data_IF_335675740035
#
_entry.id   IF_335675740035
#
_cell.length_a   1.000
_cell.length_b   1.000
_cell.length_c   1.000
_cell.angle_alpha   90.00
_cell.angle_beta   90.00
_cell.angle_gamma   90.00
#
_symmetry.space_group_name_H-M   'P 1'
#
loop_
_entity.id
_entity.type
_entity.pdbx_description
1 polymer ?
#
# COMPACT_ATOMS: atom_id res chain seq x y z
N UNK A 1 10.90 -11.28 2.60
CA UNK A 1 10.91 -9.75 1.99
C UNK A 1 11.54 -9.03 2.30
N UNK A 2 12.49 -8.50 1.10
CA UNK A 2 13.77 -7.75 1.21
C UNK A 2 13.44 -6.26 1.70
N UNK A 3 11.59 -5.30 1.61
CA UNK A 3 11.23 -4.62 2.02
C UNK A 3 11.48 -4.02 3.46
N UNK A 4 10.50 -5.56 3.93
CA UNK A 4 10.92 -5.18 5.66
C UNK A 4 12.12 -4.93 6.23
N UNK A 5 13.06 -5.58 5.71
CA UNK A 5 14.39 -5.50 6.02
C UNK A 5 14.64 -3.94 5.97
N UNK A 6 14.59 -3.42 4.48
CA UNK A 6 15.41 -1.82 4.19
C UNK A 6 14.51 -0.86 5.06
N UNK A 7 13.11 -1.34 5.56
CA UNK A 7 12.27 -0.34 6.34
C UNK A 7 13.27 0.72 7.59
N UNK A 8 13.32 1.39 7.65
CA UNK A 8 13.64 2.18 9.45
C UNK A 8 12.91 2.04 10.14
N UNK A 9 13.27 1.95 11.65
CA UNK A 9 12.74 1.03 13.04
C UNK A 9 11.78 1.98 13.18
N UNK A 10 11.11 3.29 12.87
CA UNK A 10 9.58 4.14 12.88
C UNK A 10 8.83 3.41 12.23
N UNK A 11 9.39 3.57 10.75
CA UNK A 11 8.57 2.83 9.93
C UNK A 11 8.31 0.88 10.34
N UNK A 12 8.57 0.48 10.64
CA UNK A 12 8.62 -1.15 11.50
C UNK A 12 7.62 -0.64 12.14
N UNK A 13 7.65 -0.01 13.30
CA UNK A 13 6.75 0.32 14.53
C UNK A 13 5.29 0.52 13.77
N UNK A 14 5.27 1.66 13.26
CA UNK A 14 4.32 1.85 12.03
C UNK A 14 3.64 0.75 11.57
N UNK A 15 4.09 0.49 10.97
CA UNK A 15 3.50 -0.88 10.07
C UNK A 15 2.84 -2.16 11.03
N UNK A 16 3.46 -2.32 12.32
CA UNK A 16 2.92 -2.97 13.38
C UNK A 16 3.54 -4.68 12.60
N UNK A 17 2.08 -5.57 13.21
CA UNK A 17 2.48 -6.90 13.38
C UNK A 17 1.95 -7.17 11.91
N UNK A 18 2.51 -8.65 11.62
CA UNK A 18 1.95 -8.76 10.29
C UNK A 18 0.39 -9.69 10.32
N UNK A 19 -0.27 -9.29 10.07
CA UNK A 19 -2.14 -10.12 10.59
C UNK A 19 -2.37 -11.35 9.95
N UNK A 20 -1.20 -12.20 9.25
CA UNK A 20 -1.52 -13.30 9.14
C UNK A 20 -0.12 -13.66 7.72
N UNK A 21 0.32 -14.89 7.39
CA UNK A 21 1.28 -15.20 6.68
C UNK A 21 1.18 -14.38 5.22
N UNK A 22 1.89 -14.80 4.26
CA UNK A 22 2.29 -14.15 3.15
C UNK A 22 1.68 -14.54 2.42
N UNK A 23 0.86 -13.79 1.53
CA UNK A 23 0.16 -14.59 0.78
C UNK A 23 0.48 -14.65 -1.23
N UNK A 24 0.05 -15.45 -1.99
CA UNK A 24 0.89 -15.20 -3.74
C UNK A 24 -0.37 -15.03 -4.34
N UNK A 25 -0.58 -13.84 -5.47
CA UNK A 25 -1.47 -13.95 -6.38
C UNK A 25 -1.20 -14.62 -7.45
N UNK A 26 -2.58 -15.45 -8.32
CA UNK A 26 -2.34 -16.18 -9.37
C UNK A 26 -0.98 -15.84 -10.75
N UNK A 27 -1.08 -14.38 -10.80
CA UNK A 27 -0.11 -13.78 -11.63
C UNK A 27 1.05 -13.53 -10.98
N UNK A 28 1.33 -14.04 -9.28
CA UNK A 28 3.01 -14.15 -9.14
C UNK A 28 3.35 -13.12 -8.50
N UNK A 29 2.55 -12.04 -8.13
CA UNK A 29 2.94 -11.11 -7.22
C UNK A 29 2.23 -11.96 -5.94
N UNK A 30 3.18 -11.22 -4.81
CA UNK A 30 3.28 -11.92 -3.24
C UNK A 30 3.31 -10.22 -2.42
N UNK A 31 2.08 -10.26 -1.66
CA UNK A 31 1.86 -9.73 0.18
C UNK A 31 1.75 -9.91 1.16
N UNK A 32 2.18 -8.87 1.90
CA UNK A 32 1.66 -9.57 3.16
C UNK A 32 1.32 -8.52 4.10
N UNK A 33 0.12 -8.20 4.43
CA UNK A 33 -0.61 -7.90 5.66
C UNK A 33 -0.21 -7.82 6.79
N UNK A 34 0.03 -6.41 7.16
CA UNK A 34 -0.02 -5.47 8.70
C UNK A 34 -0.50 -4.68 8.84
N UNK A 35 -0.97 -4.41 10.35
CA UNK A 35 -1.51 -4.13 11.01
C UNK A 35 -1.63 -2.44 10.31
N UNK A 36 -0.99 -1.99 10.31
CA UNK A 36 -0.52 -0.76 10.02
C UNK A 36 -0.29 -0.55 7.99
N UNK A 37 -0.33 -1.30 7.77
CA UNK A 37 -0.14 -1.34 5.97
C UNK A 37 0.06 -2.91 5.29
N UNK A 38 0.58 -3.13 4.28
CA UNK A 38 0.64 -3.61 3.77
C UNK A 38 1.86 -4.01 2.81
N UNK A 39 2.47 -4.87 2.42
CA UNK A 39 3.86 -5.10 1.60
C UNK A 39 3.92 -5.39 0.70
N UNK A 40 3.83 -5.37 -0.89
CA UNK A 40 3.32 -5.81 -1.91
C UNK A 40 4.77 -6.13 -2.92
N UNK A 41 4.99 -7.34 -3.05
CA UNK A 41 6.09 -7.66 -3.94
C UNK A 41 5.70 -8.37 -5.36
N UNK A 42 6.39 -7.44 -6.53
CA UNK A 42 6.33 -8.45 -7.90
C UNK A 42 7.76 -8.10 -8.36
N UNK A 43 7.39 -7.15 -9.25
CA UNK A 43 9.18 -6.71 -9.57
C UNK A 43 10.01 -6.33 -8.75
N UNK A 44 9.48 -5.38 -8.18
CA UNK A 44 9.74 -4.34 -6.95
C UNK A 44 8.97 -4.56 -5.69
N UNK A 45 9.54 -4.18 -4.41
CA UNK A 45 8.34 -4.05 -3.05
C UNK A 45 8.19 -3.07 -2.95
N UNK A 46 6.70 -2.75 -2.70
CA UNK A 46 6.31 -1.29 -2.38
C UNK A 46 5.75 -1.74 -0.92
N UNK A 47 5.31 -0.66 0.11
CA UNK A 47 4.51 -0.32 0.79
C UNK A 47 3.71 0.50 0.64
N UNK A 48 2.02 0.29 0.83
CA UNK A 48 1.03 0.68 0.92
C UNK A 48 0.48 0.63 2.54
N UNK A 49 0.00 2.31 2.94
CA UNK A 49 -0.19 2.68 4.30
C UNK A 49 -1.72 2.81 4.75
N UNK A 50 -2.00 2.79 5.87
CA UNK A 50 -3.11 3.20 6.37
C UNK A 50 -4.37 3.22 5.80
N UNK A 51 -5.08 4.72 5.46
CA UNK A 51 -6.50 4.67 4.66
C UNK A 51 -6.50 4.00 3.22
N UNK A 52 -4.71 4.52 2.72
CA UNK A 52 -4.62 4.39 1.09
C UNK A 52 -4.77 2.84 0.98
N UNK A 53 -4.36 2.28 1.85
CA UNK A 53 -4.13 0.48 1.54
C UNK A 53 -5.83 0.08 2.12
N UNK A 54 -6.34 0.37 3.22
CA UNK A 54 -7.82 0.25 3.48
C UNK A 54 -8.30 0.34 2.06
N UNK A 55 -8.48 1.52 1.53
CA UNK A 55 -9.39 1.55 0.39
C UNK A 55 -8.80 1.20 -0.67
N UNK A 56 -7.93 0.86 -0.76
CA UNK A 56 -6.90 -0.13 -1.93
C UNK A 56 -7.58 -1.76 -1.72
N UNK A 57 -7.65 -2.15 -0.49
CA UNK A 57 -8.27 -3.28 -0.54
C UNK A 57 -9.62 -3.84 -0.73
N UNK A 58 -10.35 -2.40 -0.41
CA UNK A 58 -11.91 -1.89 -0.51
C UNK A 58 -12.29 -2.36 -2.09
N UNK A 59 -11.01 -2.24 -2.54
CA UNK A 59 -11.49 -1.99 -4.38
C UNK A 59 -10.71 -3.26 -4.85
N UNK A 60 -10.46 -4.34 -4.21
CA UNK A 60 -10.02 -5.73 -4.33
C UNK A 60 -8.57 -5.96 -4.39
N UNK A 61 -7.89 -4.94 -3.84
CA UNK A 61 -5.81 -5.09 -3.45
C UNK A 61 -5.52 -5.02 -5.14
N UNK A 62 -4.40 -6.15 -5.03
CA UNK A 62 -3.50 -5.87 -6.31
C UNK A 62 -4.18 -6.83 -7.33
N UNK A 63 -5.70 -7.91 -6.88
CA UNK A 63 -6.09 -8.21 -7.96
C UNK A 63 -7.28 -7.60 -8.30
N UNK A 64 -7.80 -5.92 -7.68
CA UNK A 64 -8.96 -5.38 -7.95
C UNK A 64 -8.70 -4.49 -8.81
N UNK A 65 -9.13 -3.47 -9.28
CA UNK A 65 -9.36 -2.49 -10.36
C UNK A 65 -8.04 -1.68 -10.61
N UNK A 66 -7.49 -1.14 -9.57
CA UNK A 66 -6.25 -0.57 -9.68
C UNK A 66 -4.77 -1.24 -9.99
N UNK A 67 -4.59 -2.67 -9.53
CA UNK A 67 -3.73 -3.26 -9.54
C UNK A 67 -2.47 -3.44 -8.67
N UNK A 68 -0.95 -3.56 -8.91
CA UNK A 68 -0.50 -3.38 -7.72
C UNK A 68 0.43 -2.13 -7.72
N UNK A 69 0.52 -1.52 -6.40
CA UNK A 69 1.22 -0.18 -6.23
C UNK A 69 2.81 -0.55 -7.28
N UNK A 70 3.26 1.02 -7.79
CA UNK A 70 4.07 1.12 -8.80
C UNK A 70 5.01 2.06 -8.11
N UNK A 71 4.94 2.98 -7.07
CA UNK A 71 5.55 3.49 -6.31
C UNK A 71 5.60 3.24 -4.76
N UNK A 72 6.33 3.79 -3.33
CA UNK A 72 5.93 4.16 -2.31
C UNK A 72 5.10 4.97 -2.29
N UNK A 73 4.68 5.34 -0.77
CA UNK A 73 3.57 6.72 -0.32
C UNK A 73 4.74 7.85 -0.83
N UNK A 74 4.26 8.84 -1.11
CA UNK A 74 4.42 10.13 -1.43
C UNK A 74 4.09 10.76 -0.57
N UNK A 75 4.50 12.41 0.45
CA UNK A 75 3.23 13.27 0.99
C UNK A 75 3.97 14.56 0.10
N UNK A 76 2.36 15.18 0.20
CA UNK A 76 2.36 16.11 -1.65
C UNK A 76 2.50 17.28 -0.56
N UNK A 77 2.98 18.84 -1.37
CA UNK A 77 2.62 19.96 -1.19
C UNK A 77 1.58 20.36 0.40
N UNK A 78 0.68 20.40 0.09
CA UNK A 78 -0.47 20.20 0.95
C UNK A 78 -0.79 19.38 1.76
N UNK A 79 0.39 18.72 2.18
CA UNK A 79 0.10 17.47 3.60
C UNK A 79 -0.27 16.29 2.83
N UNK A 80 -1.52 16.19 1.99
CA UNK A 80 -2.16 14.71 1.05
C UNK A 80 -0.91 13.87 1.15
N UNK A 81 -1.38 12.35 1.43
CA UNK A 81 -0.53 11.44 1.20
C UNK A 81 -0.91 10.45 -0.16
N UNK A 82 -0.11 10.09 -1.01
CA UNK A 82 -0.47 9.26 -1.92
C UNK A 82 0.16 7.93 -2.43
N UNK A 83 -0.31 7.22 -2.70
CA UNK A 83 0.16 6.27 -3.63
C UNK A 83 0.13 6.10 -5.26
N UNK A 84 0.53 5.68 -6.54
CA UNK A 84 0.41 5.19 -7.38
C UNK A 84 0.42 4.23 -8.00
N UNK A 85 -0.53 3.48 -8.37
CA UNK A 85 -0.84 1.78 -8.76
C UNK A 85 -1.08 1.87 -10.45
N UNK A 86 -0.87 0.55 -10.76
CA UNK A 86 -0.79 0.34 -11.98
C UNK A 86 -1.83 1.36 -13.12
N UNK A 87 -3.57 0.96 -12.38
CA UNK A 87 -4.40 1.64 -13.36
C UNK A 87 -5.07 2.78 -12.27
N UNK A 88 -4.08 3.80 -11.49
CA UNK A 88 -4.58 4.92 -10.96
C UNK A 88 -3.94 4.72 -9.26
N UNK A 89 -4.30 6.23 -8.93
CA UNK A 89 -3.65 6.60 -8.14
C UNK A 89 -4.74 6.78 -6.42
N UNK A 90 -4.16 6.73 -5.35
CA UNK A 90 -4.82 7.09 -4.55
C UNK A 90 -4.41 8.05 -3.08
N UNK A 91 -5.26 9.10 -3.28
CA UNK A 91 -4.82 10.20 -2.28
C UNK A 91 -5.47 9.98 -1.04
N UNK A 92 -4.76 10.26 0.03
CA UNK A 92 -5.82 10.50 1.38
C UNK A 92 -4.91 11.85 1.88
N UNK A 93 -5.71 12.63 2.73
CA UNK A 93 -5.17 13.31 3.73
C UNK A 93 -5.21 13.73 5.16
N UNK A 94 -4.80 13.84 6.29
CA UNK A 94 -5.48 13.78 7.80
C UNK A 94 -6.38 14.71 8.14
N UNK A 95 -6.95 13.50 8.63
CA UNK A 95 -8.35 14.35 8.89
C UNK A 95 -9.39 14.06 7.84
N UNK A 96 -9.20 13.45 7.06
CA UNK A 96 -10.01 12.61 5.92
C UNK A 96 -10.54 11.64 6.44
N UNK A 97 -12.50 11.19 6.36
CA UNK A 97 -12.71 10.11 6.83
C UNK A 97 -12.42 9.24 6.13
N UNK A 98 -12.00 9.59 4.65
CA UNK A 98 -11.46 8.32 3.19
C UNK A 98 -10.64 8.69 2.38
N UNK A 99 -9.90 8.05 1.61
CA UNK A 99 -8.69 8.08 0.61
C UNK A 99 -9.64 8.74 -0.40
N UNK A 100 -9.40 8.99 -1.67
CA UNK A 100 -9.38 9.19 -2.87
C UNK A 100 -9.25 8.78 -3.90
N UNK A 101 -9.81 8.05 -4.67
CA UNK A 101 -9.03 7.27 -5.97
C UNK A 101 -9.70 8.14 -7.24
N UNK A 102 -8.38 8.31 -8.24
CA UNK A 102 -8.19 8.88 -9.73
C UNK A 102 -8.07 7.28 -10.21
N UNK A 103 -8.89 7.08 -11.40
CA UNK A 103 -8.57 6.03 -12.32
C UNK A 103 -7.80 6.49 -13.72
N UNK A 104 -7.32 5.25 -14.27
CA UNK A 104 -6.81 6.42 -15.17
C UNK A 104 -7.04 5.59 -16.83
#
# INVERSE_FOLDING_TARGET
MAKLDSLDAAAKQDLGEPTGPEQKNPDGGTYQQFDGGVIVHTTRSYVVWGKIRDKWNELGGSQGKLGYPTSDETTNADGSKQSTFEHGVITWKEGDPEATVTEH
#
